data_IF_720003163376
#
_entry.id   IF_720003163376
#
_cell.length_a   1.000
_cell.length_b   1.000
_cell.length_c   1.000
_cell.angle_alpha   90.00
_cell.angle_beta   90.00
_cell.angle_gamma   90.00
#
_symmetry.space_group_name_H-M   'P 1'
#
loop_
_entity.id
_entity.type
_entity.pdbx_description
1 polymer ?
#
# COMPACT_ATOMS: atom_id res chain seq x y z
N UNK A 1 18.35 1.11 -2.80
CA UNK A 1 17.35 1.19 -4.11
C UNK A 1 16.41 1.97 -4.34
N UNK A 2 16.32 2.64 -5.71
CA UNK A 2 15.50 3.77 -6.08
C UNK A 2 13.74 2.99 -5.57
N UNK A 3 12.70 3.74 -5.21
CA UNK A 3 11.46 3.16 -4.95
C UNK A 3 11.13 3.18 -7.02
N UNK A 4 10.81 1.94 -7.54
CA UNK A 4 9.88 1.95 -8.81
C UNK A 4 8.30 2.32 -8.49
N UNK A 5 8.00 3.36 -9.13
CA UNK A 5 7.08 3.39 -10.08
C UNK A 5 6.05 3.22 -11.00
N UNK A 6 5.32 2.88 -10.55
CA UNK A 6 4.11 2.27 -11.78
C UNK A 6 2.88 2.83 -11.78
N UNK A 7 2.49 3.44 -12.93
CA UNK A 7 1.13 3.89 -13.39
C UNK A 7 0.01 2.63 -13.89
N UNK A 8 -1.10 2.87 -13.06
CA UNK A 8 -2.26 2.20 -13.55
C UNK A 8 -3.04 2.98 -13.76
N UNK A 9 -4.41 2.54 -14.66
CA UNK A 9 -5.89 3.17 -14.70
C UNK A 9 -6.71 3.20 -13.79
N UNK A 10 -7.08 1.96 -13.03
CA UNK A 10 -7.85 1.55 -11.61
C UNK A 10 -7.35 1.34 -10.30
N UNK A 11 -8.27 1.19 -9.57
CA UNK A 11 -7.88 1.00 -8.14
C UNK A 11 -7.19 -0.71 -7.86
N UNK A 12 -8.20 -1.64 -9.00
CA UNK A 12 -8.30 -2.79 -8.96
C UNK A 12 -6.72 -3.18 -9.89
N UNK A 13 -6.64 -2.83 -10.71
CA UNK A 13 -5.54 -2.87 -11.33
C UNK A 13 -4.36 -2.74 -10.39
N UNK A 14 -3.95 -1.33 -9.74
CA UNK A 14 -2.96 -1.20 -9.19
C UNK A 14 -2.74 -1.72 -7.91
N UNK A 15 -3.97 -2.42 -6.79
CA UNK A 15 -4.21 -3.45 -5.91
C UNK A 15 -3.32 -4.89 -6.71
N UNK A 16 -4.42 -5.59 -7.81
CA UNK A 16 -3.78 -6.29 -7.97
C UNK A 16 -2.12 -6.39 -8.70
N UNK A 17 -1.58 -5.62 -9.64
CA UNK A 17 -0.19 -5.79 -9.71
C UNK A 17 0.37 -5.57 -8.18
N UNK A 18 0.43 -4.88 -7.66
CA UNK A 18 0.97 -4.94 -5.59
C UNK A 18 0.65 -5.92 -5.25
N UNK A 19 -0.06 -7.16 -5.42
CA UNK A 19 -0.34 -8.25 -4.75
C UNK A 19 0.93 -9.12 -5.77
N UNK A 20 0.46 -8.86 -7.13
CA UNK A 20 1.38 -10.04 -8.13
C UNK A 20 3.16 -9.53 -7.83
N UNK A 21 3.57 -8.05 -7.95
CA UNK A 21 4.71 -7.98 -6.93
C UNK A 21 5.18 -8.21 -5.87
N UNK A 22 4.39 -8.82 -4.98
CA UNK A 22 4.91 -9.15 -3.74
C UNK A 22 4.78 -10.64 -3.49
N UNK A 23 3.85 -11.54 -4.57
CA UNK A 23 3.64 -12.82 -4.85
C UNK A 23 5.18 -13.13 -5.71
N UNK A 24 5.39 -12.23 -6.42
CA UNK A 24 6.55 -12.97 -7.62
C UNK A 24 8.55 -12.99 -6.47
N UNK A 25 7.58 -12.56 -4.93
CA UNK A 25 8.86 -12.45 -3.87
C UNK A 25 8.70 -13.38 -3.11
N UNK A 26 7.86 -14.43 -3.55
CA UNK A 26 7.06 -15.49 -2.67
C UNK A 26 6.63 -14.94 -1.75
N UNK A 27 5.94 -14.11 -1.16
CA UNK A 27 5.32 -13.56 -0.32
C UNK A 27 3.85 -14.37 -0.19
N UNK A 28 3.81 -14.88 1.30
CA UNK A 28 2.28 -15.46 1.45
C UNK A 28 1.30 -14.98 2.15
N UNK A 29 0.29 -14.40 1.69
CA UNK A 29 -0.83 -13.83 2.51
C UNK A 29 -1.39 -14.58 3.10
N UNK A 30 -1.17 -15.08 5.04
CA UNK A 30 -1.43 -15.82 5.75
C UNK A 30 -2.39 -15.30 6.43
N UNK A 31 -2.72 -15.60 7.36
CA UNK A 31 -3.77 -15.56 8.76
C UNK A 31 -2.82 -14.49 9.68
N UNK A 32 -1.19 -14.87 9.77
CA UNK A 32 -0.42 -14.13 10.80
C UNK A 32 -0.27 -12.63 10.14
N UNK A 33 -1.18 -11.81 9.01
CA UNK A 33 -0.72 -10.47 8.76
C UNK A 33 -1.23 -9.86 9.74
N UNK A 34 -0.40 -8.34 10.17
CA UNK A 34 -0.71 -7.54 11.13
C UNK A 34 -1.61 -6.19 10.36
N UNK A 35 -2.49 -5.61 10.69
CA UNK A 35 -3.45 -4.76 9.83
C UNK A 35 -2.18 -3.15 9.72
N UNK A 36 -1.99 -2.66 8.93
CA UNK A 36 -1.38 -1.39 9.17
C UNK A 36 -2.70 -0.01 9.18
N UNK A 37 -2.52 0.77 10.38
CA UNK A 37 -3.08 1.83 10.34
C UNK A 37 -2.33 3.28 9.87
N UNK A 38 -3.38 3.93 8.83
CA UNK A 38 -2.77 5.18 8.74
C UNK A 38 -1.92 5.92 9.78
N UNK A 39 -0.49 6.43 9.68
CA UNK A 39 0.23 7.26 10.31
C UNK A 39 0.50 8.68 10.53
N UNK A 40 0.08 8.95 8.85
CA UNK A 40 0.77 10.52 8.77
C UNK A 40 -0.47 11.31 8.55
N UNK A 41 -0.21 12.44 10.00
CA UNK A 41 -0.83 13.18 9.69
C UNK A 41 -1.41 14.15 8.35
N UNK A 42 0.17 14.00 7.38
CA UNK A 42 0.27 14.85 6.04
C UNK A 42 -1.13 14.07 5.11
N UNK A 43 -1.68 13.02 5.42
CA UNK A 43 -2.97 12.31 4.34
C UNK A 43 -4.19 12.35 5.78
N UNK A 44 -4.49 13.33 6.44
CA UNK A 44 -5.54 12.98 7.71
C UNK A 44 -6.62 12.25 7.15
N UNK A 45 -7.15 12.39 6.06
CA UNK A 45 -8.25 11.45 5.42
C UNK A 45 -7.66 9.60 6.13
N UNK A 46 -6.45 9.41 6.10
CA UNK A 46 -6.44 7.77 5.98
C UNK A 46 -5.96 8.03 7.79
N UNK A 47 -5.81 8.82 8.66
CA UNK A 47 -4.78 8.73 9.64
C UNK A 47 -6.08 7.60 10.59
N UNK A 48 -5.82 6.68 11.21
CA UNK A 48 -6.16 5.80 12.14
C UNK A 48 -7.24 4.61 11.27
N UNK A 49 -7.29 4.96 10.48
CA UNK A 49 -7.57 3.78 9.40
C UNK A 49 -6.80 2.97 8.95
N UNK A 50 -7.79 1.19 8.03
CA UNK A 50 -7.00 0.39 8.13
C UNK A 50 -6.39 0.35 6.94
N UNK A 51 -4.83 1.27 6.65
CA UNK A 51 -4.43 1.19 5.07
C UNK A 51 -3.97 0.11 4.14
N UNK A 52 -3.80 -1.19 4.83
CA UNK A 52 -3.26 -2.39 4.23
C UNK A 52 -2.95 -3.06 5.86
N UNK A 53 -1.90 -4.22 5.04
CA UNK A 53 -1.48 -5.07 5.97
C UNK A 53 0.24 -5.44 5.51
N UNK A 54 0.93 -5.85 6.73
CA UNK A 54 2.02 -6.29 6.86
C UNK A 54 1.96 -7.66 7.22
N UNK A 55 3.35 -8.68 7.10
CA UNK A 55 3.55 -10.02 7.79
C UNK A 55 4.93 -10.21 7.78
N UNK A 56 5.56 -11.35 8.20
CA UNK A 56 7.09 -12.01 7.79
C UNK A 56 7.60 -13.31 7.50
N UNK A 57 6.43 -13.45 6.18
CA UNK A 57 7.27 -14.61 5.32
C UNK A 57 6.90 -14.28 4.19
N UNK A 58 7.97 -14.67 3.43
CA UNK A 58 9.07 -15.10 3.88
C UNK A 58 10.20 -14.18 4.40
N UNK A 59 10.12 -12.81 3.79
CA UNK A 59 10.22 -11.70 4.56
C UNK A 59 9.69 -10.73 5.18
N UNK A 60 9.83 -9.67 6.13
CA UNK A 60 8.96 -8.39 6.55
C UNK A 60 8.78 -8.10 4.99
N UNK A 61 7.29 -7.60 4.83
CA UNK A 61 6.94 -7.01 4.01
C UNK A 61 5.32 -6.63 4.35
N UNK A 62 5.23 -5.16 3.28
CA UNK A 62 4.30 -4.33 4.07
C UNK A 62 3.51 -3.64 2.34
N UNK A 63 1.98 -4.00 2.40
CA UNK A 63 1.42 -3.68 1.24
C UNK A 63 0.21 -2.33 1.94
N UNK A 64 0.38 -1.30 1.88
CA UNK A 64 -0.25 -0.14 2.22
C UNK A 64 -1.24 0.67 0.58
N UNK A 65 -2.67 1.43 1.38
CA UNK A 65 -2.96 2.41 0.21
C UNK A 65 -1.96 3.67 0.75
N UNK A 66 -1.69 4.51 0.12
CA UNK A 66 -1.43 6.02 0.41
C UNK A 66 -1.40 6.98 -0.27
N UNK A 67 -1.54 8.49 -0.47
CA UNK A 67 -1.58 9.82 -0.86
C UNK A 67 -0.72 10.55 -0.51
N UNK A 68 -0.05 10.93 -2.06
CA UNK A 68 1.22 11.95 -1.95
C UNK A 68 0.90 12.95 -2.62
N UNK A 69 0.62 14.30 -3.13
CA UNK A 69 0.13 15.47 -4.07
C UNK A 69 1.43 14.81 -5.20
N UNK A 70 2.32 14.30 -5.24
CA UNK A 70 2.77 13.72 -6.57
C UNK A 70 3.05 12.46 -7.22
N UNK A 71 2.57 11.79 -6.66
CA UNK A 71 1.91 10.22 -7.19
C UNK A 71 0.71 10.35 -7.49
N UNK A 72 -0.11 10.92 -6.28
CA UNK A 72 -1.71 10.74 -6.02
C UNK A 72 -1.34 9.34 -5.44
N UNK A 73 -2.85 8.85 -5.51
CA UNK A 73 -3.73 7.65 -5.40
C UNK A 73 -2.59 6.77 -5.56
N UNK A 74 -2.01 5.59 -4.37
CA UNK A 74 -1.25 4.58 -4.71
C UNK A 74 -1.33 3.32 -3.64
N UNK A 75 -0.77 2.10 -4.28
CA UNK A 75 -0.62 0.97 -3.16
C UNK A 75 0.60 0.99 -2.80
N UNK A 76 1.74 1.59 -2.18
CA UNK A 76 2.81 1.20 -1.27
C UNK A 76 2.91 -0.18 -1.28
N UNK A 77 4.17 -0.64 -1.60
CA UNK A 77 4.52 -2.12 -1.42
C UNK A 77 6.11 -1.67 -0.84
N UNK A 78 6.42 -2.44 0.24
CA UNK A 78 7.96 -3.27 0.58
C UNK A 78 7.97 -4.17 0.92
N UNK A 79 9.42 -4.78 0.23
CA UNK A 79 9.99 -6.11 0.75
C UNK A 79 11.00 -5.66 0.80
N UNK A 80 11.49 -6.55 2.38
CA UNK A 80 12.76 -6.36 3.20
C UNK A 80 12.89 -5.51 3.95
N UNK A 81 13.40 -5.27 4.87
CA UNK A 81 14.09 -3.57 5.53
C UNK A 81 15.53 -3.62 5.52
N UNK A 82 15.36 -2.36 5.66
CA UNK A 82 16.81 -1.41 5.63
C UNK A 82 17.18 -1.15 4.22
N UNK A 83 18.31 -1.00 4.40
CA UNK A 83 18.78 -0.14 3.25
C UNK A 83 18.68 -1.01 1.55
N UNK A 84 18.73 -2.41 1.90
CA UNK A 84 18.52 -3.68 0.95
C UNK A 84 16.76 -3.66 0.77
N UNK A 85 16.07 -3.23 1.37
CA UNK A 85 14.36 -3.05 1.09
C UNK A 85 14.13 -2.98 -0.39
N UNK A 86 13.32 -3.39 -1.19
CA UNK A 86 12.80 -3.22 -2.66
C UNK A 86 11.18 -2.57 -2.51
N UNK A 87 11.14 -1.55 -2.95
CA UNK A 87 10.07 -0.66 -2.51
C UNK A 87 9.14 -0.41 -4.43
N UNK A 88 7.83 -0.36 -4.21
CA UNK A 88 7.33 0.19 -4.91
C UNK A 88 5.78 0.84 -5.01
N UNK A 89 5.59 1.80 -5.78
CA UNK A 89 4.07 2.20 -5.95
C UNK A 89 3.41 2.08 -7.28
N UNK A 90 2.36 1.74 -6.46
CA UNK A 90 1.46 1.36 -7.87
C UNK A 90 -0.06 2.37 -7.69
N UNK A 91 0.73 2.88 -8.71
CA UNK A 91 -0.64 4.42 -9.06
C UNK A 91 -2.05 4.60 -9.78
N UNK A 92 -3.00 4.96 -9.43
CA UNK A 92 -3.79 4.95 -9.90
C UNK A 92 -4.80 6.30 -9.93
N UNK A 93 -5.58 6.79 -11.02
CA UNK A 93 -6.42 7.30 -11.35
C UNK A 93 -7.44 8.04 -10.04
N UNK A 94 -7.09 8.83 -9.16
CA UNK A 94 -8.37 9.17 -8.08
C UNK A 94 -7.55 10.15 -7.44
N UNK A 95 -8.51 11.28 -7.00
CA UNK A 95 -8.43 12.59 -6.34
C UNK A 95 -8.77 12.53 -4.95
N UNK A 96 -9.08 13.66 -4.03
CA UNK A 96 -9.58 13.72 -2.84
C UNK A 96 -10.56 13.24 -2.45
N UNK A 97 -11.86 13.26 -3.51
CA UNK A 97 -12.96 12.80 -3.49
C UNK A 97 -13.06 11.08 -3.43
N UNK A 98 -11.92 10.26 -4.26
CA UNK A 98 -11.83 9.26 -3.81
C UNK A 98 -10.93 8.79 -2.55
N UNK A 99 -9.86 9.57 -2.54
CA UNK A 99 -9.63 9.22 -1.20
C UNK A 99 -9.98 9.34 0.48
N UNK A 100 -11.12 10.13 0.39
CA UNK A 100 -12.38 10.14 1.16
C UNK A 100 -13.26 8.87 1.56
N UNK A 101 -13.52 8.20 0.38
CA UNK A 101 -14.61 7.41 0.20
C UNK A 101 -13.77 6.10 0.60
N UNK A 102 -12.66 5.93 -0.41
CA UNK A 102 -11.77 4.95 0.93
C UNK A 102 -10.95 4.73 2.03
N UNK A 103 -11.47 6.21 2.38
CA UNK A 103 -10.92 5.78 3.90
C UNK A 103 -12.10 6.06 5.00
N UNK A 104 -13.72 5.97 3.96
CA UNK A 104 -14.43 6.10 4.88
C UNK A 104 -14.81 4.41 5.25
N UNK A 105 -14.42 3.56 3.82
CA UNK A 105 -14.64 2.10 4.32
C UNK A 105 -13.92 1.46 4.69
N UNK A 106 -12.78 2.18 5.51
CA UNK A 106 -11.68 1.63 6.04
C UNK A 106 -11.67 1.62 7.79
N UNK A 107 -12.93 1.48 8.32
CA UNK A 107 -13.02 1.82 9.85
C UNK A 107 -12.42 0.35 10.24
N UNK A 108 -10.98 0.89 11.37
CA UNK A 108 -10.69 -0.40 12.23
C UNK A 108 -11.24 -1.25 12.89
N UNK A 109 -11.14 -2.17 12.39
CA UNK A 109 -11.95 -3.85 13.25
C UNK A 109 -11.65 -4.02 14.60
#
# INVERSE_FOLDING_TARGET
MAEQVIRCTTIEQARNRALEWLEQRHVRFGPERVIVHGNLEKCSELLGKETGVSGQSPKWWRLRLDYDPTKGLHFNVEFGKGAAAEKAAFCFSGGPTLLRKLAAARQPR
#
